data_IF_554734700403
#
_entry.id   IF_554734700403
#
_cell.length_a   1.000
_cell.length_b   1.000
_cell.length_c   1.000
_cell.angle_alpha   90.00
_cell.angle_beta   90.00
_cell.angle_gamma   90.00
#
_symmetry.space_group_name_H-M   'P 1'
#
loop_
_entity.id
_entity.type
_entity.pdbx_description
1 polymer ?
#
# COMPACT_ATOMS: atom_id res chain seq x y z
N UNK A 1 17.11 -2.60 -32.82
CA UNK A 1 16.64 -3.59 -32.07
C UNK A 1 15.82 -2.35 -31.17
N UNK A 2 14.65 -2.45 -30.72
CA UNK A 2 13.91 -1.69 -29.60
C UNK A 2 14.22 -2.62 -28.36
N UNK A 3 15.13 -2.29 -27.83
CA UNK A 3 15.04 -2.65 -26.20
C UNK A 3 13.40 -2.59 -25.59
N UNK A 4 13.06 -3.82 -25.26
CA UNK A 4 11.38 -3.79 -25.05
C UNK A 4 12.09 -3.20 -23.48
N UNK A 5 11.33 -2.02 -23.01
CA UNK A 5 11.64 -1.90 -21.76
C UNK A 5 10.70 -3.16 -20.85
N UNK A 6 10.98 -3.84 -20.11
CA UNK A 6 10.44 -4.56 -18.93
C UNK A 6 9.86 -3.81 -17.63
N UNK A 7 8.77 -3.52 -17.65
CA UNK A 7 8.57 -2.63 -16.96
C UNK A 7 7.72 -2.53 -15.71
N UNK A 8 8.25 -4.80 -15.23
CA UNK A 8 8.40 -5.53 -14.07
C UNK A 8 9.08 -6.29 -14.19
N UNK A 9 9.52 -6.76 -12.94
CA UNK A 9 10.11 -8.00 -12.89
C UNK A 9 9.38 -8.80 -13.04
N UNK A 10 9.81 -10.18 -13.72
CA UNK A 10 8.69 -11.18 -13.34
C UNK A 10 8.57 -11.92 -12.13
N UNK A 11 9.67 -11.09 -11.61
CA UNK A 11 10.40 -12.46 -9.90
C UNK A 11 9.47 -11.74 -8.92
N UNK A 12 8.82 -10.48 -9.12
CA UNK A 12 9.12 -9.09 -8.07
C UNK A 12 6.82 -9.18 -7.87
N UNK A 13 7.00 -8.58 -6.57
CA UNK A 13 5.71 -8.85 -6.15
C UNK A 13 6.08 -6.84 -5.84
N UNK A 14 5.57 -6.26 -7.02
CA UNK A 14 5.26 -4.55 -6.44
C UNK A 14 4.16 -4.06 -6.14
N UNK A 15 4.70 -2.72 -4.69
CA UNK A 15 4.09 -2.94 -3.57
C UNK A 15 4.10 -1.20 -3.49
N UNK A 16 2.94 -0.57 -4.33
CA UNK A 16 2.89 0.83 -4.05
C UNK A 16 1.93 1.15 -3.42
N UNK A 17 2.12 2.43 -2.56
CA UNK A 17 1.57 2.75 -1.43
C UNK A 17 0.88 4.54 -1.88
N UNK A 18 0.28 4.86 -1.75
CA UNK A 18 0.27 6.09 -1.60
C UNK A 18 -0.99 6.75 -0.23
N UNK A 19 0.08 8.18 0.33
CA UNK A 19 -1.01 8.58 1.07
C UNK A 19 -1.93 9.71 1.02
N UNK A 20 -3.26 10.06 0.86
CA UNK A 20 -3.89 10.83 0.91
C UNK A 20 -4.44 11.90 2.49
N UNK A 21 -3.85 12.89 2.63
CA UNK A 21 -3.94 13.67 3.96
C UNK A 21 -5.14 14.30 3.73
N UNK A 22 -6.02 14.04 5.08
CA UNK A 22 -7.14 15.37 4.89
C UNK A 22 -7.13 15.76 6.28
N UNK A 23 -7.95 16.68 6.80
CA UNK A 23 -8.03 17.26 7.77
C UNK A 23 -8.67 16.04 8.86
N UNK A 24 -9.37 15.26 8.93
CA UNK A 24 -10.17 14.65 9.56
C UNK A 24 -9.80 13.31 9.57
N UNK A 25 -8.99 13.00 8.51
CA UNK A 25 -8.33 11.56 8.50
C UNK A 25 -7.17 11.08 7.52
N UNK A 26 -6.59 10.52 7.42
CA UNK A 26 -5.65 9.84 6.66
C UNK A 26 -5.71 8.69 5.35
N UNK A 27 -6.00 8.34 4.59
CA UNK A 27 -6.52 7.68 3.67
C UNK A 27 -5.05 7.03 2.94
N UNK A 28 -4.79 5.50 3.08
CA UNK A 28 -3.80 4.90 2.50
C UNK A 28 -4.58 3.92 1.09
N UNK A 29 -3.97 4.09 -0.05
CA UNK A 29 -4.30 3.20 -1.04
C UNK A 29 -2.97 2.42 -1.36
N UNK A 30 -3.34 1.24 -1.48
CA UNK A 30 -2.48 -0.07 -1.83
C UNK A 30 -2.49 -0.75 -2.92
N UNK A 31 -1.86 -0.51 -4.09
CA UNK A 31 -1.41 -1.23 -5.06
C UNK A 31 -0.71 -2.35 -5.16
N UNK A 32 -0.96 -4.01 -5.48
CA UNK A 32 -0.57 -5.02 -4.92
C UNK A 32 -0.24 -5.64 -6.58
N UNK A 33 0.68 -5.67 -7.01
CA UNK A 33 0.65 -6.05 -8.64
C UNK A 33 2.19 -7.43 -8.79
N UNK A 34 1.74 -9.13 -8.27
CA UNK A 34 2.41 -9.76 -8.64
C UNK A 34 3.03 -9.81 -10.07
N UNK A 35 4.21 -9.80 -10.26
CA UNK A 35 4.95 -10.69 -11.11
C UNK A 35 4.39 -12.02 -11.62
N UNK A 36 4.25 -12.63 -12.78
CA UNK A 36 4.12 -14.13 -13.44
C UNK A 36 4.35 -15.03 -12.73
N UNK A 37 6.01 -14.39 -12.49
CA UNK A 37 6.62 -16.15 -11.74
C UNK A 37 5.58 -15.89 -10.40
N UNK A 38 5.62 -15.21 -9.82
CA UNK A 38 5.17 -15.11 -8.37
C UNK A 38 3.38 -15.32 -8.26
N UNK A 39 2.80 -15.00 -9.27
CA UNK A 39 1.38 -14.84 -9.09
C UNK A 39 0.67 -16.23 -8.33
N UNK A 40 0.93 -17.38 -8.65
CA UNK A 40 0.46 -18.37 -8.46
C UNK A 40 0.86 -18.42 -7.01
N UNK A 41 2.15 -18.47 -6.29
CA UNK A 41 2.22 -18.40 -4.85
C UNK A 41 1.65 -17.61 -4.22
N UNK A 42 1.12 -16.06 -4.69
CA UNK A 42 0.92 -15.11 -4.38
C UNK A 42 -1.18 -14.96 -4.34
N UNK A 43 -1.43 -15.70 -5.40
CA UNK A 43 -2.91 -15.84 -5.69
C UNK A 43 -3.18 -17.68 -4.48
N UNK A 44 -2.57 -18.60 -4.35
CA UNK A 44 -2.24 -19.35 -3.39
C UNK A 44 -2.27 -19.37 -2.12
N UNK A 45 -1.59 -18.11 -1.87
CA UNK A 45 -1.54 -17.94 -0.11
C UNK A 45 -2.91 -17.03 -0.04
N UNK A 46 -3.77 -16.59 -0.97
CA UNK A 46 -5.13 -15.44 -0.73
C UNK A 46 -5.97 -16.60 -0.83
N UNK A 47 -6.16 -17.58 -2.06
CA UNK A 47 -7.44 -18.66 -2.17
C UNK A 47 -7.11 -20.10 -0.85
N UNK A 48 -7.18 -19.58 0.50
CA UNK A 48 -6.76 -20.29 1.15
C UNK A 48 -7.93 -22.10 1.32
N UNK A 49 -8.95 -21.93 0.66
CA UNK A 49 -10.32 -22.70 0.31
C UNK A 49 -9.92 -23.78 -0.63
N UNK A 50 -8.86 -23.10 -1.89
CA UNK A 50 -8.37 -23.75 -2.88
C UNK A 50 -9.70 -23.66 -4.04
N UNK A 51 -11.02 -22.93 -3.85
CA UNK A 51 -11.79 -23.20 -5.04
C UNK A 51 -11.44 -22.26 -5.86
N UNK A 52 -10.22 -22.31 -6.34
CA UNK A 52 -10.17 -21.23 -7.24
C UNK A 52 -10.44 -19.61 -7.87
N UNK A 53 -11.23 -18.99 -6.71
CA UNK A 53 -11.32 -17.88 -6.87
C UNK A 53 -10.77 -16.84 -5.10
N UNK A 54 -11.21 -15.71 -5.16
CA UNK A 54 -10.83 -15.31 -3.87
C UNK A 54 -12.09 -14.47 -3.13
N UNK A 55 -12.65 -15.22 -2.49
CA UNK A 55 -14.06 -14.52 -1.51
C UNK A 55 -13.76 -13.05 -0.92
N UNK A 56 -14.91 -12.75 -0.70
CA UNK A 56 -14.91 -11.14 0.12
C UNK A 56 -14.21 -11.51 1.67
N UNK A 57 -14.06 -12.66 2.31
CA UNK A 57 -13.67 -13.35 3.58
C UNK A 57 -12.24 -13.18 3.27
N UNK A 58 -11.90 -14.00 2.04
CA UNK A 58 -9.84 -14.42 2.31
C UNK A 58 -9.42 -12.81 1.67
N UNK A 59 -9.97 -12.21 0.98
CA UNK A 59 -9.61 -10.61 0.14
C UNK A 59 -9.15 -10.01 1.95
N UNK A 60 -10.24 -10.27 2.61
CA UNK A 60 -10.33 -9.47 3.95
C UNK A 60 -9.63 -9.38 5.47
N UNK A 61 -9.22 -10.87 5.09
CA UNK A 61 -8.26 -11.78 5.83
C UNK A 61 -6.71 -11.35 5.34
N UNK A 62 -6.73 -11.04 4.14
CA UNK A 62 -5.16 -10.96 3.55
C UNK A 62 -4.96 -9.56 3.25
N UNK A 63 -6.03 -8.85 3.10
CA UNK A 63 -5.73 -7.02 3.66
C UNK A 63 -5.33 -7.19 4.93
N UNK A 64 -5.97 -7.29 5.76
CA UNK A 64 -5.73 -7.51 7.20
C UNK A 64 -4.61 -7.69 7.94
N UNK A 65 -3.81 -9.01 6.99
CA UNK A 65 -2.45 -9.44 7.26
C UNK A 65 -1.42 -8.79 6.90
N UNK A 66 -1.47 -8.07 5.34
CA UNK A 66 -0.95 -6.62 4.68
C UNK A 66 -0.53 -5.56 5.77
N UNK A 67 -1.93 -5.05 6.30
CA UNK A 67 -1.99 -4.13 7.36
C UNK A 67 -1.02 -4.18 8.48
N UNK A 68 -1.21 -5.77 9.17
CA UNK A 68 -0.61 -6.30 10.61
C UNK A 68 0.78 -6.01 10.31
N UNK A 69 1.66 -6.13 9.10
CA UNK A 69 2.56 -6.57 8.05
C UNK A 69 3.19 -4.62 8.65
N UNK A 70 2.20 -3.44 8.22
CA UNK A 70 2.82 -2.35 8.20
C UNK A 70 3.20 -1.66 9.71
N UNK A 71 4.19 -0.71 9.61
CA UNK A 71 4.10 0.21 10.62
C UNK A 71 3.42 1.60 10.18
N UNK A 72 2.97 1.78 10.84
CA UNK A 72 1.87 3.38 10.61
C UNK A 72 1.37 3.92 12.13
N UNK A 73 2.61 5.41 12.11
CA UNK A 73 2.47 6.57 12.89
C UNK A 73 2.32 7.83 12.49
N UNK A 74 1.98 8.29 13.57
CA UNK A 74 1.56 9.55 13.54
C UNK A 74 2.15 10.43 14.69
N UNK A 75 2.81 11.81 14.75
CA UNK A 75 3.79 12.07 15.12
C UNK A 75 4.54 11.04 16.87
N UNK A 76 4.66 10.12 16.12
CA UNK A 76 5.36 9.01 16.39
C UNK A 76 4.56 8.02 17.79
N UNK A 77 2.94 7.95 17.45
CA UNK A 77 1.85 7.15 17.85
C UNK A 77 1.37 6.56 16.71
N UNK A 78 1.88 4.87 17.44
CA UNK A 78 1.20 3.74 16.31
C UNK A 78 -0.51 3.99 15.94
N UNK A 79 -0.99 4.48 14.80
CA UNK A 79 -2.22 4.77 14.24
C UNK A 79 -3.00 3.18 13.95
N UNK A 80 -3.99 3.01 14.14
CA UNK A 80 -4.43 1.71 13.90
C UNK A 80 -5.33 1.80 12.45
N UNK A 81 -5.22 1.61 11.38
CA UNK A 81 -5.62 1.32 9.74
C UNK A 81 -7.31 0.39 9.80
N UNK A 82 -7.96 0.85 9.53
CA UNK A 82 -9.18 0.54 9.08
C UNK A 82 -9.46 0.12 7.86
N UNK A 83 -9.72 -0.69 6.87
CA UNK A 83 -10.02 -1.11 5.86
C UNK A 83 -11.69 -0.72 5.13
N UNK A 84 -10.80 0.17 4.12
CA UNK A 84 -12.20 0.79 3.54
C UNK A 84 -12.91 0.13 2.29
N UNK A 85 -12.05 -0.60 1.64
CA UNK A 85 -12.31 -1.30 0.49
C UNK A 85 -11.12 -2.24 -0.18
N UNK A 86 -11.57 -3.28 -0.66
CA UNK A 86 -10.64 -4.20 -1.33
C UNK A 86 -11.14 -4.77 -2.73
N UNK A 87 -10.12 -5.14 -3.62
CA UNK A 87 -10.48 -5.01 -4.66
C UNK A 87 -9.16 -6.49 -4.92
N UNK A 88 -10.08 -7.69 -5.47
CA UNK A 88 -9.06 -8.68 -6.14
C UNK A 88 -9.26 -8.91 -7.19
N UNK A 89 -8.46 -9.13 -8.12
CA UNK A 89 -8.31 -9.49 -9.85
C UNK A 89 -8.66 -11.22 -9.15
N UNK A 90 -9.00 -11.53 -11.18
CA UNK A 90 -9.06 -13.24 -11.25
C UNK A 90 -7.60 -13.89 -11.04
N UNK A 91 -7.64 -15.09 -11.36
CA UNK A 91 -6.51 -15.83 -11.11
C UNK A 91 -5.64 -15.63 -12.74
N UNK A 92 -6.44 -16.01 -13.49
CA UNK A 92 -6.11 -15.38 -14.95
C UNK A 92 -5.55 -14.19 -14.85
N UNK A 93 -6.01 -12.84 -14.88
CA UNK A 93 -5.33 -11.65 -14.41
C UNK A 93 -3.81 -11.95 -14.25
N UNK A 94 -3.81 -11.83 -12.79
CA UNK A 94 -2.82 -11.91 -11.87
C UNK A 94 -1.46 -13.32 -12.86
N UNK A 95 -1.82 -14.13 -13.68
CA UNK A 95 -1.27 -14.69 -14.12
C UNK A 95 -0.72 -14.53 -15.24
N UNK A 96 -1.17 -13.37 -15.81
CA UNK A 96 -1.10 -12.63 -17.49
C UNK A 96 0.02 -11.18 -16.46
N UNK A 97 -0.17 -11.08 -15.22
CA UNK A 97 0.73 -10.01 -15.19
C UNK A 97 0.12 -8.45 -14.96
N UNK A 98 -1.63 -8.60 -15.52
CA UNK A 98 -2.08 -7.52 -15.42
C UNK A 98 -2.94 -7.26 -14.03
N UNK A 99 -3.31 -8.28 -13.21
CA UNK A 99 -4.13 -7.67 -11.93
C UNK A 99 -3.24 -7.61 -11.16
N UNK A 100 -4.00 -6.15 -10.67
CA UNK A 100 -3.80 -5.96 -9.37
C UNK A 100 -4.40 -5.72 -8.49
N UNK A 101 -4.64 -6.22 -6.78
CA UNK A 101 -4.99 -6.15 -6.02
C UNK A 101 -4.94 -4.62 -5.30
N UNK A 102 -6.35 -4.34 -5.07
CA UNK A 102 -6.55 -2.50 -4.59
C UNK A 102 -7.16 -2.86 -2.98
N UNK A 103 -6.31 -2.15 -2.26
CA UNK A 103 -6.35 -2.51 -0.71
C UNK A 103 -6.53 -0.47 -0.11
N UNK A 104 -7.60 0.08 0.31
CA UNK A 104 -7.42 1.18 0.42
C UNK A 104 -7.91 1.20 1.99
N UNK A 105 -7.23 1.91 3.28
CA UNK A 105 -7.41 1.94 4.79
C UNK A 105 -7.47 2.90 4.74
N UNK A 106 -8.10 3.38 5.97
CA UNK A 106 -7.56 4.56 6.65
C UNK A 106 -7.64 4.60 8.07
N UNK A 107 -7.14 5.64 8.93
CA UNK A 107 -7.28 6.30 10.10
C UNK A 107 -7.86 7.61 10.56
N UNK A 108 -8.91 7.50 11.26
CA UNK A 108 -9.03 9.07 11.81
C UNK A 108 -8.15 9.63 12.56
N UNK A 109 -7.49 10.84 11.94
CA UNK A 109 -6.74 11.85 12.75
C UNK A 109 -7.21 13.11 12.78
N UNK A 110 -7.13 13.76 13.85
CA UNK A 110 -7.02 15.27 13.99
C UNK A 110 -6.34 16.09 14.41
N UNK A 111 -5.20 16.44 13.93
CA UNK A 111 -4.19 17.14 14.18
C UNK A 111 -4.58 18.63 14.97
N UNK A 112 -3.72 19.20 15.58
CA UNK A 112 -3.66 20.42 16.01
C UNK A 112 -2.92 21.44 14.93
N UNK A 113 -3.42 22.96 14.80
CA UNK A 113 -2.80 23.57 14.17
C UNK A 113 -1.34 23.28 14.29
N UNK A 114 0.01 23.09 13.38
CA UNK A 114 1.30 22.95 13.65
C UNK A 114 2.34 22.15 12.85
N UNK A 115 3.08 21.60 13.12
CA UNK A 115 3.86 20.53 12.67
C UNK A 115 3.69 19.47 13.10
N UNK A 116 3.71 18.96 12.01
CA UNK A 116 3.33 16.76 12.07
C UNK A 116 3.92 15.94 11.50
N UNK A 117 4.30 14.91 12.00
CA UNK A 117 4.94 13.71 10.93
C UNK A 117 4.67 12.33 10.76
N UNK A 118 3.84 12.47 9.80
CA UNK A 118 3.90 10.73 9.60
C UNK A 118 4.99 9.93 8.82
N UNK A 119 4.65 8.57 9.84
CA UNK A 119 5.64 8.24 9.35
C UNK A 119 5.53 6.20 8.56
N UNK A 120 5.33 5.76 8.13
CA UNK A 120 4.99 4.25 7.23
C UNK A 120 6.32 4.02 7.30
N UNK A 121 6.39 2.18 7.25
CA UNK A 121 7.23 1.23 6.66
C UNK A 121 6.06 0.05 6.37
N UNK A 122 6.04 -0.30 5.02
CA UNK A 122 5.75 -1.53 4.63
C UNK A 122 6.85 -3.40 4.87
N UNK A 123 6.87 -3.84 5.75
CA UNK A 123 7.34 -5.33 5.77
C UNK A 123 6.79 -5.85 5.30
N UNK A 124 5.43 -6.18 4.53
CA UNK A 124 4.67 -7.24 3.65
C UNK A 124 5.56 -7.91 2.84
N UNK A 125 5.90 -9.34 2.55
CA UNK A 125 6.40 -9.96 1.94
C UNK A 125 8.01 -9.29 1.27
N UNK A 126 9.11 -8.94 1.99
CA UNK A 126 10.20 -8.85 2.05
C UNK A 126 11.07 -9.30 1.60
N UNK A 127 10.99 -10.93 1.28
CA UNK A 127 11.61 -11.82 0.26
C UNK A 127 11.47 -11.51 -1.29
N UNK A 128 9.96 -10.84 -1.21
CA UNK A 128 9.55 -10.88 -2.69
C UNK A 128 9.45 -9.34 -3.27
N UNK A 129 9.33 -8.93 -2.30
CA UNK A 129 8.54 -7.29 -2.35
C UNK A 129 9.87 -6.07 -3.43
N UNK A 130 9.00 -5.02 -4.66
CA UNK A 130 9.02 -4.16 -4.64
C UNK A 130 8.66 -3.48 -4.56
N UNK A 131 8.94 -1.78 -3.79
CA UNK A 131 8.09 -1.08 -2.78
C UNK A 131 8.18 0.20 -3.69
N UNK A 132 7.28 1.17 -3.73
CA UNK A 132 7.20 2.33 -4.33
C UNK A 132 5.90 2.80 -3.17
N UNK A 133 6.61 4.20 -2.32
CA UNK A 133 5.67 4.74 -1.37
C UNK A 133 5.71 6.10 -1.95
N UNK A 134 4.98 6.78 -1.80
CA UNK A 134 4.51 8.41 -2.15
C UNK A 134 3.21 9.00 -1.46
N UNK A 135 3.24 10.51 -1.13
CA UNK A 135 2.08 11.33 -0.91
C UNK A 135 1.92 11.67 -2.23
N UNK A 136 0.83 11.88 -2.02
CA UNK A 136 -0.69 12.48 -3.04
C UNK A 136 -0.61 13.97 -2.72
N UNK A 137 -0.69 15.21 -3.08
CA UNK A 137 -0.45 16.41 -2.73
C UNK A 137 -2.02 16.40 -2.41
N UNK A 138 -1.97 17.51 -1.14
CA UNK A 138 -3.54 17.77 0.14
C UNK A 138 -4.21 18.17 -1.35
N UNK A 139 -5.45 18.13 -1.39
CA UNK A 139 -6.53 18.59 -2.10
C UNK A 139 -6.88 19.85 -0.72
N UNK A 140 -6.96 19.99 0.88
CA UNK A 140 -7.08 20.68 1.56
C UNK A 140 -5.79 21.72 1.41
N UNK A 141 -6.07 23.05 1.77
CA UNK A 141 -5.32 24.53 1.90
C UNK A 141 -5.16 24.68 2.88
N UNK A 142 -5.61 23.63 4.33
CA UNK A 142 -4.90 23.24 5.55
C UNK A 142 -3.79 22.54 5.88
N UNK A 143 -3.31 21.91 4.72
CA UNK A 143 -2.16 20.85 4.39
C UNK A 143 -0.97 21.35 3.84
N UNK A 144 -0.15 21.30 4.26
CA UNK A 144 1.13 21.95 3.36
C UNK A 144 1.95 20.37 3.73
N UNK A 145 2.26 20.06 3.02
CA UNK A 145 3.91 18.94 3.06
C UNK A 145 5.02 19.48 2.80
N UNK A 146 5.65 19.51 3.79
CA UNK A 146 7.51 20.18 3.60
C UNK A 146 8.30 19.73 3.29
N UNK A 147 8.13 18.19 4.12
CA UNK A 147 9.49 17.29 3.39
C UNK A 147 9.14 16.10 3.24
N UNK A 148 9.54 15.16 2.73
CA UNK A 148 9.34 13.88 2.04
C UNK A 148 10.64 13.12 2.26
N UNK A 149 11.14 12.04 3.01
CA UNK A 149 12.45 11.35 2.81
C UNK A 149 11.80 10.26 2.81
N UNK A 150 12.37 9.32 1.73
CA UNK A 150 12.15 7.58 1.71
C UNK A 150 13.35 7.49 1.95
N UNK A 151 13.85 5.95 2.34
CA UNK A 151 14.62 4.52 2.61
C UNK A 151 15.13 4.95 0.75
N UNK A 152 16.33 3.57 0.74
CA UNK A 152 16.65 3.73 -0.58
C UNK A 152 16.09 2.50 -1.23
N UNK A 153 15.13 1.27 -0.65
CA UNK A 153 14.33 0.26 -1.13
C UNK A 153 12.61 0.75 -1.36
N UNK A 154 12.65 2.27 -0.73
CA UNK A 154 11.06 2.84 -1.04
C UNK A 154 9.97 2.21 -0.08
N UNK A 155 10.64 1.52 0.78
CA UNK A 155 9.85 0.61 1.48
C UNK A 155 8.96 1.23 2.73
N UNK A 156 9.90 3.03 2.93
CA UNK A 156 9.67 3.57 4.17
C UNK A 156 9.11 4.89 3.65
N UNK A 157 8.92 5.91 4.12
CA UNK A 157 8.16 7.05 4.08
C UNK A 157 8.03 7.83 5.27
N UNK A 158 9.13 9.25 5.70
CA UNK A 158 8.95 10.06 6.64
C UNK A 158 8.61 11.14 5.80
N UNK A 159 7.24 11.72 6.31
CA UNK A 159 6.48 12.56 5.59
C UNK A 159 6.49 13.68 6.96
N UNK A 160 7.32 15.13 6.75
CA UNK A 160 6.63 15.99 7.21
C UNK A 160 5.60 17.09 6.24
N UNK A 161 4.23 17.75 7.58
CA UNK A 161 3.48 18.96 7.40
C UNK A 161 3.14 19.25 8.13
N UNK A 162 2.69 20.61 7.81
CA UNK A 162 2.17 21.30 8.57
C UNK A 162 0.25 21.47 8.48
N UNK A 163 -0.51 21.39 9.71
CA UNK A 163 -1.63 21.25 9.23
C UNK A 163 -2.10 23.31 10.19
N UNK A 164 -2.72 24.25 9.29
CA UNK A 164 -3.20 25.29 9.74
C UNK A 164 -4.75 25.75 10.18
#
# INVERSE_FOLDING_TARGET
MPVAARAHRLDEYLQATRFALATDHILLKIDLTPGVDVAPAIFALINTDHDGSISAMEGKIYAKRLLDDCVFEVDGQPRRLEIVSTLFPSFQDMQEGIGTIRIQARTAWRGTPGHHVLFFRNNHKTDLGAYLVNALVPTSRAIEITDQHRDFSQREIRLDFNLQ
#
